data_IF_344223913213
#
_entry.id   IF_344223913213
#
_cell.length_a   1.000
_cell.length_b   1.000
_cell.length_c   1.000
_cell.angle_alpha   90.00
_cell.angle_beta   90.00
_cell.angle_gamma   90.00
#
_symmetry.space_group_name_H-M   'P 1'
#
loop_
_entity.id
_entity.type
_entity.pdbx_description
1 polymer ?
#
# COMPACT_ATOMS: atom_id res chain seq x y z
N UNK A 1 -0.61 -3.81 -8.02
CA UNK A 1 -0.86 -5.36 -8.67
C UNK A 1 -2.36 -5.16 -9.11
N UNK A 2 -2.38 -6.13 -10.04
CA UNK A 2 -3.73 -6.32 -10.50
C UNK A 2 -4.45 -7.34 -10.21
N UNK A 3 -5.66 -6.53 -9.59
CA UNK A 3 -6.44 -7.13 -9.09
C UNK A 3 -7.08 -8.69 -9.32
N UNK A 4 -6.87 -8.93 -10.71
CA UNK A 4 -7.11 -10.09 -11.15
C UNK A 4 -6.30 -11.56 -10.33
N UNK A 5 -5.01 -10.76 -10.26
CA UNK A 5 -4.18 -11.63 -9.31
C UNK A 5 -4.17 -11.88 -8.27
N UNK A 6 -4.67 -11.19 -7.07
CA UNK A 6 -4.97 -10.76 -6.07
C UNK A 6 -6.20 -11.43 -5.61
N UNK A 7 -5.57 -12.80 -4.29
CA UNK A 7 -7.15 -13.43 -3.85
C UNK A 7 -6.54 -13.44 -2.02
N UNK A 8 -7.58 -12.75 -1.80
CA UNK A 8 -7.73 -12.67 -0.15
C UNK A 8 -8.63 -13.67 0.27
N UNK A 9 -7.79 -14.68 1.26
CA UNK A 9 -7.97 -15.55 1.84
C UNK A 9 -8.42 -15.27 3.80
N UNK A 10 -9.14 -15.73 3.69
CA UNK A 10 -9.24 -15.14 5.69
C UNK A 10 -9.84 -13.26 5.51
N UNK A 11 -10.31 -12.90 4.59
CA UNK A 11 -10.68 -11.76 4.82
C UNK A 11 -11.49 -10.80 5.70
N UNK A 12 -12.56 -11.93 6.38
CA UNK A 12 -12.85 -11.46 7.68
C UNK A 12 -12.16 -11.22 8.54
N UNK A 13 -10.93 -11.50 8.61
CA UNK A 13 -9.83 -10.58 9.78
C UNK A 13 -9.52 -9.43 8.62
N UNK A 14 -9.58 -8.58 7.46
CA UNK A 14 -9.44 -7.50 7.14
C UNK A 14 -10.20 -6.54 7.47
N UNK A 15 -10.18 -5.45 8.15
CA UNK A 15 -10.85 -3.94 8.31
C UNK A 15 -11.21 -3.13 7.41
N UNK A 16 -11.91 -3.00 6.80
CA UNK A 16 -11.64 -1.73 5.43
C UNK A 16 -12.87 -0.80 6.07
N UNK A 17 -11.78 0.80 6.23
CA UNK A 17 -12.13 2.13 6.19
C UNK A 17 -11.85 3.00 5.11
N UNK A 18 -13.21 3.48 4.52
CA UNK A 18 -13.38 4.67 3.69
C UNK A 18 -12.82 5.72 3.70
N UNK A 19 -11.32 5.59 3.22
CA UNK A 19 -10.51 6.67 3.83
C UNK A 19 -10.84 8.17 2.16
N UNK A 20 -11.80 8.02 1.09
CA UNK A 20 -12.06 9.01 0.48
C UNK A 20 -13.63 7.92 -0.66
N UNK A 21 -14.39 8.82 -1.57
CA UNK A 21 -15.22 8.69 -2.16
C UNK A 21 -15.10 7.35 -3.52
N UNK A 22 -13.68 7.62 -4.08
CA UNK A 22 -13.01 6.60 -4.23
C UNK A 22 -11.78 5.75 -4.01
N UNK A 23 -11.42 5.41 -2.67
CA UNK A 23 -10.18 4.34 -2.20
C UNK A 23 -10.80 4.56 -1.12
N UNK A 24 -10.97 3.11 -0.17
CA UNK A 24 -10.63 2.35 0.86
C UNK A 24 -9.66 1.90 1.26
N UNK A 25 -9.39 1.73 2.45
CA UNK A 25 -7.93 0.89 2.99
C UNK A 25 -8.24 -0.45 3.91
N UNK A 26 -7.50 -1.42 3.43
CA UNK A 26 -7.72 -2.66 4.73
C UNK A 26 -6.62 -2.80 5.63
N UNK A 27 -6.94 -3.19 6.86
CA UNK A 27 -5.89 -2.95 7.78
C UNK A 27 -6.43 -4.63 8.36
N UNK A 28 -5.14 -5.17 9.06
CA UNK A 28 -5.86 -6.14 10.01
C UNK A 28 -6.53 -5.54 11.52
N UNK A 29 -7.71 -6.29 11.46
CA UNK A 29 -8.43 -6.01 12.64
C UNK A 29 -7.71 -6.60 13.38
N UNK A 30 -7.01 -7.61 14.39
CA UNK A 30 -6.40 -7.92 15.21
C UNK A 30 -4.94 -6.75 15.53
N UNK A 31 -4.19 -6.83 14.64
CA UNK A 31 -2.93 -5.58 15.13
C UNK A 31 -3.21 -4.22 14.38
N UNK A 32 -4.21 -4.01 13.58
CA UNK A 32 -3.71 -2.75 12.97
C UNK A 32 -3.34 -2.61 11.79
N UNK A 33 -2.14 -3.53 11.45
CA UNK A 33 -1.52 -3.48 10.31
C UNK A 33 -1.82 -3.01 8.86
N UNK A 34 -1.27 -2.01 8.09
CA UNK A 34 -1.97 -1.73 7.04
C UNK A 34 -1.39 -3.10 6.28
N UNK A 35 -2.78 -3.08 5.17
CA UNK A 35 -2.88 -4.32 4.27
C UNK A 35 -2.93 -3.79 2.97
N UNK A 36 -3.71 -2.97 2.74
CA UNK A 36 -4.17 -2.95 1.35
C UNK A 36 -4.76 -1.32 1.18
N UNK A 37 -4.46 -0.64 -0.50
CA UNK A 37 -5.23 0.16 -0.64
C UNK A 37 -5.83 -0.08 -1.99
N UNK A 38 -7.02 0.81 -1.99
CA UNK A 38 -7.90 -0.14 -2.53
C UNK A 38 -8.64 1.10 -3.57
N UNK A 39 -7.97 0.92 -4.77
CA UNK A 39 -9.35 2.41 -5.72
C UNK A 39 -10.20 1.81 -6.14
N UNK A 40 -11.20 1.85 -5.58
CA UNK A 40 -12.49 0.84 -6.39
C UNK A 40 -13.18 1.50 -7.71
N UNK A 41 -12.00 2.16 -8.34
CA UNK A 41 -12.56 2.22 -9.71
C UNK A 41 -11.52 2.07 -10.55
N UNK A 42 -10.74 1.22 -9.71
CA UNK A 42 -9.37 0.84 -10.53
C UNK A 42 -9.24 -0.76 -10.70
N UNK A 43 -8.52 -0.98 -11.71
CA UNK A 43 -8.47 -2.55 -11.86
C UNK A 43 -7.42 -3.47 -11.60
N UNK A 44 -6.38 -2.49 -10.22
CA UNK A 44 -5.35 -2.74 -9.86
C UNK A 44 -5.89 -1.91 -7.98
N UNK A 45 -5.03 -2.78 -6.96
CA UNK A 45 -4.94 -2.94 -5.44
C UNK A 45 -3.88 -2.76 -5.23
N UNK A 46 -3.36 -1.95 -4.70
CA UNK A 46 -2.40 -1.75 -3.41
C UNK A 46 -1.78 -2.61 -2.08
N UNK A 47 -0.90 -2.91 -2.21
CA UNK A 47 -0.62 -4.60 -1.09
C UNK A 47 0.73 -3.83 -0.33
N UNK A 48 0.56 -3.65 1.07
CA UNK A 48 1.75 -2.93 1.65
C UNK A 48 2.52 -3.99 1.88
N UNK A 49 4.02 -3.61 1.77
CA UNK A 49 5.10 -4.39 1.35
C UNK A 49 5.74 -5.49 2.82
N UNK A 50 4.99 -5.01 3.74
CA UNK A 50 5.27 -5.16 4.93
C UNK A 50 4.27 -6.71 5.04
N UNK A 51 3.62 -6.95 4.15
CA UNK A 51 2.50 -8.10 4.12
C UNK A 51 2.83 -9.38 4.00
N UNK A 52 4.38 -8.95 3.05
CA UNK A 52 5.34 -10.05 2.14
C UNK A 52 6.26 -10.80 3.04
N UNK A 53 6.39 -12.23 2.79
CA UNK A 53 7.74 -12.61 3.57
C UNK A 53 8.95 -12.40 2.36
N UNK A 54 10.02 -11.89 3.01
CA UNK A 54 11.30 -11.93 2.11
C UNK A 54 11.78 -13.38 2.20
N UNK A 55 12.36 -13.78 0.56
CA UNK A 55 12.64 -12.67 -0.16
C UNK A 55 11.27 -12.24 -1.17
N UNK A 56 11.26 -10.83 -1.40
CA UNK A 56 10.25 -10.83 -1.98
C UNK A 56 10.15 -11.21 -3.38
N UNK A 57 11.52 -10.81 -3.83
CA UNK A 57 11.68 -10.57 -5.02
C UNK A 57 11.33 -9.03 -6.09
N UNK A 58 11.23 -7.98 -5.13
CA UNK A 58 11.22 -6.85 -5.43
C UNK A 58 12.11 -5.65 -4.97
N UNK A 59 12.13 -4.26 -5.81
CA UNK A 59 12.58 -3.33 -5.35
C UNK A 59 11.49 -1.92 -5.38
N UNK A 60 11.85 -1.27 -4.63
CA UNK A 60 11.53 0.42 -4.02
C UNK A 60 11.77 0.60 -5.66
N UNK A 61 10.61 1.01 -6.73
CA UNK A 61 11.04 2.21 -7.53
C UNK A 61 10.58 3.45 -7.79
N UNK A 62 10.11 3.71 -6.48
CA UNK A 62 10.08 5.23 -7.08
C UNK A 62 9.37 5.75 -5.37
N UNK A 63 9.40 6.73 -5.10
CA UNK A 63 8.89 7.93 -3.92
C UNK A 63 7.37 8.44 -4.36
N UNK A 64 6.78 8.84 -3.78
CA UNK A 64 5.56 9.26 -4.11
C UNK A 64 5.07 10.22 -3.40
N UNK A 65 4.51 11.65 -3.67
CA UNK A 65 4.23 12.28 -2.67
C UNK A 65 4.84 13.20 -1.90
N UNK A 66 6.03 13.16 -2.24
CA UNK A 66 7.37 13.99 -1.95
C UNK A 66 7.48 15.33 -1.29
N UNK A 67 6.47 15.45 -1.90
CA UNK A 67 5.97 17.20 -1.30
C UNK A 67 5.33 17.40 -0.55
N UNK A 68 4.53 16.45 -0.31
CA UNK A 68 3.94 16.53 1.47
C UNK A 68 5.21 15.38 2.27
N UNK A 69 6.09 15.60 2.16
CA UNK A 69 6.94 14.39 3.25
C UNK A 69 7.38 15.79 4.37
N UNK A 70 7.36 15.16 5.95
CA UNK A 70 7.76 16.05 6.62
C UNK A 70 9.45 16.21 6.98
N UNK A 71 9.88 17.10 7.59
CA UNK A 71 11.18 17.46 7.50
C UNK A 71 12.12 17.20 8.31
N UNK A 72 11.96 15.89 8.89
CA UNK A 72 12.84 15.62 10.13
C UNK A 72 13.81 13.95 8.99
N UNK A 73 13.64 14.51 7.94
CA UNK A 73 14.55 13.43 7.26
C UNK A 73 14.43 13.78 5.51
N UNK A 74 15.45 13.12 4.90
CA UNK A 74 15.96 13.44 3.73
C UNK A 74 16.23 11.88 2.96
N UNK A 75 15.30 11.88 1.59
CA UNK A 75 15.05 10.72 0.80
C UNK A 75 16.82 10.87 -0.02
N UNK A 76 17.53 10.29 0.07
CA UNK A 76 18.89 10.19 -0.63
C UNK A 76 19.26 8.82 -0.98
N UNK A 77 18.57 8.13 -1.50
CA UNK A 77 18.82 6.16 -1.66
C UNK A 77 19.01 6.42 -3.50
N UNK A 78 18.97 7.76 -4.39
CA UNK A 78 19.02 7.41 -5.78
C UNK A 78 17.68 7.07 -6.09
N UNK A 79 16.44 6.67 -5.91
CA UNK A 79 15.06 5.95 -6.06
C UNK A 79 14.71 7.39 -6.81
N UNK A 80 14.32 7.41 -7.91
CA UNK A 80 13.35 8.36 -8.16
C UNK A 80 12.16 8.99 -7.66
N UNK A 81 11.66 10.07 -7.33
CA UNK A 81 10.55 11.12 -6.58
C UNK A 81 9.92 12.04 -7.27
N UNK A 82 8.65 11.58 -7.07
CA UNK A 82 7.91 12.49 -7.99
C UNK A 82 6.86 12.98 -6.62
N UNK A 83 6.76 14.59 -6.62
CA UNK A 83 6.35 15.35 -5.67
C UNK A 83 4.65 15.29 -5.21
#
# INVERSE_FOLDING_TARGET
>A
MPRSRVTILGGEAVTWYRSSEKVRRGFCATCGSALFWDPLERDYIGIAMGAFDPPTGTRLAIHVHVADKSDYYDIADGVPQKP
#
